data_IF_449435560057
#
_entry.id   IF_449435560057
#
_cell.length_a   1.000
_cell.length_b   1.000
_cell.length_c   1.000
_cell.angle_alpha   90.00
_cell.angle_beta   90.00
_cell.angle_gamma   90.00
#
_symmetry.space_group_name_H-M   'P 1'
#
loop_
_entity.id
_entity.type
_entity.pdbx_description
1 polymer ?
#
# COMPACT_ATOMS: atom_id res chain seq x y z
N UNK A 1 -0.09 25.42 -7.74
CA UNK A 1 0.02 24.12 -6.50
C UNK A 1 0.66 24.66 -5.82
N UNK A 2 0.46 24.72 -4.41
CA UNK A 2 1.42 24.78 -3.07
C UNK A 2 2.10 23.23 -2.77
N UNK A 3 3.35 23.25 -2.06
CA UNK A 3 4.05 21.67 -2.15
C UNK A 3 2.94 20.98 -0.87
N UNK A 4 2.62 21.86 -0.09
CA UNK A 4 1.71 21.38 0.82
C UNK A 4 0.29 20.12 0.14
N UNK A 5 -0.18 21.42 -1.16
CA UNK A 5 -1.66 20.96 -1.68
C UNK A 5 -0.93 19.86 -2.14
N UNK A 6 -0.20 19.97 -3.48
CA UNK A 6 0.50 18.95 -4.05
C UNK A 6 0.46 17.15 -3.38
N UNK A 7 1.37 17.44 -2.00
CA UNK A 7 1.33 16.57 -0.92
C UNK A 7 0.20 15.96 -0.77
N UNK A 8 -0.79 16.52 -0.19
CA UNK A 8 -2.14 16.03 0.21
C UNK A 8 -2.91 15.76 -1.10
N UNK A 9 -2.92 15.98 -2.40
CA UNK A 9 -3.43 15.70 -3.32
C UNK A 9 -3.22 14.35 -3.76
N UNK A 10 -1.45 13.75 -3.48
CA UNK A 10 -0.99 12.45 -4.09
C UNK A 10 -1.89 11.63 -2.74
N UNK A 11 -1.50 11.91 -1.97
CA UNK A 11 -1.64 11.35 -0.59
C UNK A 11 -3.68 10.64 -1.28
N UNK A 12 -4.36 11.56 -1.34
CA UNK A 12 -5.72 11.22 -1.71
C UNK A 12 -5.81 10.22 -2.59
N UNK A 13 -4.70 10.34 -3.57
CA UNK A 13 -4.89 9.44 -4.79
C UNK A 13 -3.94 7.92 -4.46
N UNK A 14 -3.26 7.91 -3.59
CA UNK A 14 -2.71 7.00 -3.04
C UNK A 14 -4.08 6.10 -2.47
N UNK A 15 -4.26 6.61 -1.22
CA UNK A 15 -5.35 5.99 -0.64
C UNK A 15 -6.33 5.44 -1.35
N UNK A 16 -6.94 6.35 -2.28
CA UNK A 16 -7.92 5.85 -3.38
C UNK A 16 -7.59 4.03 -4.03
N UNK A 17 -6.27 4.87 -4.76
CA UNK A 17 -5.42 3.34 -5.28
C UNK A 17 -5.40 2.10 -4.56
N UNK A 18 -5.03 2.33 -2.98
CA UNK A 18 -4.89 1.11 -2.53
C UNK A 18 -6.17 0.62 -1.93
N UNK A 19 -7.44 1.65 -1.89
CA UNK A 19 -8.82 1.10 -1.20
C UNK A 19 -9.82 0.42 -2.49
N UNK A 20 -8.81 1.05 -3.64
CA UNK A 20 -9.49 0.05 -5.18
C UNK A 20 -8.84 -0.75 -5.27
N UNK A 21 -7.75 -1.64 -4.42
CA UNK A 21 -7.09 -2.70 -4.90
C UNK A 21 -5.84 -2.57 -6.16
N UNK A 22 -5.80 -1.10 -6.58
CA UNK A 22 -4.83 -0.88 -7.44
C UNK A 22 -3.56 -0.47 -7.57
N UNK A 23 -3.03 -2.00 -7.11
CA UNK A 23 -1.15 -2.02 -6.74
C UNK A 23 -0.46 -0.84 -7.67
N UNK A 24 -0.64 -1.11 -8.93
CA UNK A 24 0.14 -0.60 -9.67
C UNK A 24 0.21 1.31 -9.68
N UNK A 25 -1.42 1.58 -9.94
CA UNK A 25 -1.45 2.97 -9.71
C UNK A 25 -0.64 3.62 -8.17
N UNK A 26 -0.85 2.40 -6.88
CA UNK A 26 -0.50 2.76 -5.81
C UNK A 26 1.37 2.77 -5.94
N UNK A 27 1.81 1.68 -6.79
CA UNK A 27 2.92 1.99 -6.87
C UNK A 27 3.76 3.49 -7.19
N UNK A 28 2.98 3.78 -8.25
CA UNK A 28 3.56 5.08 -8.66
C UNK A 28 3.14 6.52 -8.14
N UNK A 29 2.05 6.24 -7.63
CA UNK A 29 1.78 7.50 -6.56
C UNK A 29 2.56 7.74 -5.30
N UNK A 30 3.02 6.81 -4.80
CA UNK A 30 4.34 6.59 -3.82
C UNK A 30 5.47 7.14 -4.66
N UNK A 31 6.02 6.67 -5.71
CA UNK A 31 7.38 7.05 -6.43
C UNK A 31 7.15 8.93 -6.51
N UNK A 32 6.10 8.79 -7.20
CA UNK A 32 5.78 10.64 -7.53
C UNK A 32 5.60 11.15 -5.95
N UNK A 33 5.09 10.83 -4.90
CA UNK A 33 4.87 11.68 -3.40
C UNK A 33 6.65 11.55 -2.75
N UNK A 34 7.79 10.27 -3.06
CA UNK A 34 8.55 10.22 -3.03
C UNK A 34 9.81 11.66 -3.36
N UNK A 35 9.87 11.43 -4.41
CA UNK A 35 10.73 12.19 -5.49
C UNK A 35 9.97 14.11 -5.10
N UNK A 36 8.57 13.94 -4.80
CA UNK A 36 8.14 15.42 -4.42
C UNK A 36 8.80 15.50 -2.99
N UNK A 37 8.44 15.03 -2.12
CA UNK A 37 9.53 14.83 -0.56
C UNK A 37 10.96 15.28 -0.34
N UNK A 38 11.23 14.55 -1.57
CA UNK A 38 13.03 15.07 -1.74
C UNK A 38 12.96 15.99 -2.16
N UNK A 39 12.43 16.62 -3.11
CA UNK A 39 12.41 18.15 -3.40
C UNK A 39 12.24 19.19 -2.38
N UNK A 40 10.99 18.65 -1.75
CA UNK A 40 10.91 19.50 -0.43
C UNK A 40 11.80 19.76 0.12
N UNK A 41 12.43 18.45 0.49
CA UNK A 41 13.69 18.44 1.88
C UNK A 41 14.84 19.23 1.26
N UNK A 42 15.27 18.97 -0.02
CA UNK A 42 16.75 19.75 -0.63
C UNK A 42 15.97 21.17 -0.30
N UNK A 43 15.03 21.51 -0.77
CA UNK A 43 14.34 23.09 -1.21
C UNK A 43 14.63 24.04 0.64
N UNK A 44 14.38 23.05 1.66
CA UNK A 44 14.54 23.65 3.23
C UNK A 44 13.08 24.50 3.59
N UNK A 45 12.50 24.42 2.21
CA UNK A 45 10.93 25.30 2.53
C UNK A 45 10.29 25.07 3.06
N UNK A 46 10.59 24.78 4.52
CA UNK A 46 9.45 24.30 5.59
C UNK A 46 8.49 25.26 6.12
N UNK A 47 7.16 25.47 5.10
CA UNK A 47 6.63 26.49 5.86
C UNK A 47 5.11 25.73 6.78
N UNK A 48 4.34 26.28 7.67
CA UNK A 48 3.69 25.72 8.72
C UNK A 48 2.44 24.98 7.90
N UNK A 49 1.82 25.51 6.42
CA UNK A 49 1.14 24.73 5.78
C UNK A 49 1.69 23.52 5.45
N UNK A 50 2.53 23.32 5.29
CA UNK A 50 3.65 21.88 4.69
C UNK A 50 3.45 20.89 5.69
N UNK A 51 3.66 21.90 7.63
CA UNK A 51 3.89 20.55 8.54
C UNK A 51 2.85 20.50 8.92
N UNK A 52 1.50 21.14 8.59
CA UNK A 52 0.00 20.40 8.60
C UNK A 52 -0.53 19.42 7.66
N UNK A 53 -0.25 19.98 6.45
CA UNK A 53 -0.46 18.68 5.84
C UNK A 53 -0.04 17.30 6.15
N UNK A 54 1.79 17.35 6.27
CA UNK A 54 2.12 15.96 6.81
C UNK A 54 1.70 15.38 7.91
N UNK A 55 0.99 16.19 8.79
CA UNK A 55 0.43 15.78 10.15
C UNK A 55 -0.83 15.03 9.92
N UNK A 56 -1.69 15.28 8.71
CA UNK A 56 -2.72 15.01 8.18
C UNK A 56 -2.36 13.65 7.36
N UNK A 57 -1.06 13.57 7.20
CA UNK A 57 -1.30 12.38 6.23
C UNK A 57 -0.71 11.36 6.74
N UNK A 58 0.21 11.79 7.95
CA UNK A 58 0.27 10.76 8.79
C UNK A 58 -0.04 9.66 9.49
N UNK A 59 -1.69 10.61 9.84
CA UNK A 59 -2.74 10.21 10.71
C UNK A 59 -3.03 8.94 9.21
N UNK A 60 -3.28 9.39 8.39
CA UNK A 60 -4.19 8.33 7.34
C UNK A 60 -3.09 7.29 6.81
N UNK A 61 -1.74 7.77 7.13
CA UNK A 61 -0.67 6.38 6.80
C UNK A 61 -1.14 5.24 7.85
N UNK A 62 -1.23 5.48 9.04
CA UNK A 62 -1.66 4.30 9.79
C UNK A 62 -2.36 3.85 9.51
N UNK A 63 -3.33 4.48 9.18
CA UNK A 63 -4.88 3.32 8.35
C UNK A 63 -4.53 2.56 6.97
N UNK A 64 -3.41 3.13 6.35
CA UNK A 64 -3.34 2.45 4.78
C UNK A 64 -2.67 1.46 5.56
N UNK A 65 -1.58 1.73 6.09
CA UNK A 65 -0.82 0.73 6.36
C UNK A 65 -1.41 -0.95 6.78
N UNK A 66 -2.29 -0.40 7.73
CA UNK A 66 -2.99 -1.60 8.65
C UNK A 66 -3.93 -2.08 7.76
N UNK A 67 -4.63 -2.01 6.36
CA UNK A 67 -5.34 -2.01 5.26
C UNK A 67 -4.43 -3.10 4.64
N UNK A 68 -3.47 -2.45 4.14
CA UNK A 68 -2.08 -3.85 3.10
C UNK A 68 -1.53 -4.77 4.43
N UNK A 69 -1.40 -4.48 5.50
CA UNK A 69 -1.26 -5.55 6.52
C UNK A 69 -2.13 -6.59 6.44
N UNK A 70 -3.38 -6.34 6.61
CA UNK A 70 -4.42 -7.21 6.95
C UNK A 70 -4.62 -7.60 4.81
N UNK A 71 -4.60 -6.89 4.19
CA UNK A 71 -4.46 -7.89 2.80
C UNK A 71 -3.47 -8.45 2.30
N UNK A 72 -2.02 -8.37 2.96
CA UNK A 72 -0.77 -9.49 2.71
C UNK A 72 -1.69 -10.52 3.71
N UNK A 73 -1.71 -10.65 4.72
CA UNK A 73 -1.88 -11.60 5.86
C UNK A 73 -3.31 -12.76 5.17
N UNK A 74 -4.48 -11.69 4.49
CA UNK A 74 -5.29 -13.00 3.85
C UNK A 74 -4.81 -13.75 2.57
N UNK A 75 -3.65 -12.83 1.45
CA UNK A 75 -3.37 -13.60 0.78
C UNK A 75 -2.58 -14.81 0.87
N UNK A 76 -1.34 -14.28 2.35
CA UNK A 76 -0.87 -15.62 2.69
C UNK A 76 -1.73 -16.91 3.06
N UNK A 77 -2.90 -16.63 3.95
CA UNK A 77 -3.76 -17.21 4.51
C UNK A 77 -4.31 -18.39 2.91
N UNK A 78 -4.84 -17.77 2.07
CA UNK A 78 -5.09 -18.47 0.98
C UNK A 78 -4.18 -19.26 0.26
N UNK A 79 -3.41 -18.71 -0.24
CA UNK A 79 -1.77 -19.55 -0.22
C UNK A 79 -1.33 -20.55 0.18
N UNK A 80 -1.28 -20.83 1.69
CA UNK A 80 -1.33 -21.91 2.61
C UNK A 80 -2.69 -22.70 2.33
N UNK A 81 -3.78 -22.57 2.35
CA UNK A 81 -4.57 -23.14 1.94
C UNK A 81 -4.76 -24.10 0.74
N UNK A 82 -4.14 -23.23 -0.87
CA UNK A 82 -4.10 -23.83 -1.56
C UNK A 82 -3.21 -24.95 -1.58
N UNK A 83 -2.07 -24.39 -1.05
CA UNK A 83 -1.01 -25.74 -0.98
C UNK A 83 -1.29 -26.99 0.21
N UNK A 84 -2.25 -26.50 0.99
CA UNK A 84 -2.30 -27.94 2.01
C UNK A 84 -3.86 -28.89 1.12
N UNK A 85 -4.53 -27.91 0.08
CA UNK A 85 -5.80 -28.76 -0.67
C UNK A 85 -4.84 -29.38 -1.42
N UNK A 86 -3.68 -28.78 -2.41
CA UNK A 86 -2.53 -29.65 -3.48
C UNK A 86 -2.14 -30.85 -2.97
N UNK A 87 -1.40 -30.61 -1.35
CA UNK A 87 -1.34 -32.26 -1.11
C UNK A 87 -2.01 -32.97 -0.52
N UNK A 88 -3.09 -32.95 -0.03
CA UNK A 88 -4.21 -33.57 -0.41
C UNK A 88 -4.83 -34.43 -1.05
N UNK A 89 -4.93 -33.30 -1.89
CA UNK A 89 -5.02 -34.32 -3.58
C UNK A 89 -4.02 -35.17 -4.17
N UNK A 90 -2.87 -34.47 -4.06
CA UNK A 90 -1.80 -35.44 -4.48
C UNK A 90 -1.51 -36.87 -3.71
N UNK A 91 -2.25 -36.76 -2.03
CA UNK A 91 -2.23 -37.70 -1.24
C UNK A 91 -3.52 -38.94 -1.94
N UNK A 92 -4.46 -38.50 -2.18
CA UNK A 92 -5.86 -39.27 -2.55
C UNK A 92 -5.34 -39.67 -4.04
N UNK A 93 -4.34 -39.16 -5.28
CA UNK A 93 -4.39 -39.68 -6.38
C UNK A 93 -3.27 -40.94 -6.31
N UNK A 94 -2.27 -40.80 -4.92
CA UNK A 94 -1.68 -42.02 -4.76
C UNK A 94 -1.99 -42.80 -4.19
N UNK A 95 -3.45 -42.81 -3.17
CA UNK A 95 -3.93 -44.18 -2.35
C UNK A 95 -5.14 -44.50 -3.50
N UNK A 96 -5.30 -43.62 -4.31
CA UNK A 96 -6.51 -44.59 -5.12
C UNK A 96 -6.01 -44.95 -6.45
N UNK A 97 -4.33 -45.56 -6.07
CA UNK A 97 -3.76 -46.09 -7.85
C UNK A 97 -3.46 -47.40 -7.47
N UNK A 98 -4.08 -48.02 -5.98
CA UNK A 98 -3.38 -49.24 -5.35
C UNK A 98 -5.10 -50.09 -5.58
#
# INVERSE_FOLDING_TARGET
>A
MSDAQHLLHLSKLLEAAIKSQDLQSAHELVDQRLVLLDGIYHSERYSQELVNAANVILENEQILKKIILDEKNEIKKKLLSVIASDKASQLYKSHSKK
#
